data_IF_953805838825
#
_entry.id   IF_953805838825
#
_cell.length_a   1.000
_cell.length_b   1.000
_cell.length_c   1.000
_cell.angle_alpha   90.00
_cell.angle_beta   90.00
_cell.angle_gamma   90.00
#
_symmetry.space_group_name_H-M   'P 1'
#
loop_
_entity.id
_entity.type
_entity.pdbx_description
1 polymer ?
#
# COMPACT_ATOMS: atom_id res chain seq x y z
N UNK A 1 -6.73 12.62 -17.16
CA UNK A 1 -5.44 12.39 -16.30
C UNK A 1 -5.52 11.73 -14.92
N UNK A 2 -6.95 12.43 -14.36
CA UNK A 2 -7.31 11.72 -12.90
C UNK A 2 -7.29 10.20 -12.53
N UNK A 3 -8.11 9.87 -13.60
CA UNK A 3 -8.33 8.38 -13.28
C UNK A 3 -7.31 7.23 -13.63
N UNK A 4 -6.45 7.98 -14.35
CA UNK A 4 -4.95 6.79 -14.64
C UNK A 4 -4.50 7.21 -13.74
N UNK A 5 -4.48 8.36 -12.86
CA UNK A 5 -3.50 8.65 -11.44
C UNK A 5 -3.94 7.29 -10.23
N UNK A 6 -5.20 7.33 -9.97
CA UNK A 6 -6.18 6.69 -9.12
C UNK A 6 -5.97 5.36 -9.59
N UNK A 7 -6.00 4.70 -10.93
CA UNK A 7 -5.39 3.49 -11.00
C UNK A 7 -3.86 3.25 -10.66
N UNK A 8 -3.40 3.81 -11.15
CA UNK A 8 -1.66 4.04 -11.11
C UNK A 8 -1.18 3.62 -9.46
N UNK A 9 -2.23 4.86 -8.24
CA UNK A 9 -1.58 4.80 -6.85
C UNK A 9 -2.24 3.57 -6.52
N UNK A 10 -3.58 3.16 -6.72
CA UNK A 10 -4.15 1.64 -6.07
C UNK A 10 -3.35 0.66 -6.28
N UNK A 11 -2.96 0.51 -8.00
CA UNK A 11 -2.26 -0.63 -8.77
C UNK A 11 -0.86 -0.76 -8.23
N UNK A 12 -0.27 0.35 -7.88
CA UNK A 12 1.15 0.45 -7.42
C UNK A 12 0.78 0.25 -6.03
N UNK A 13 -0.11 0.25 -5.12
CA UNK A 13 -0.17 -0.54 -4.02
C UNK A 13 0.38 -1.67 -3.35
N UNK A 14 -1.19 -2.21 -4.19
CA UNK A 14 -1.69 -3.69 -4.32
C UNK A 14 -0.54 -4.15 -4.98
N UNK A 15 0.38 -3.64 -5.94
CA UNK A 15 1.63 -4.48 -6.74
C UNK A 15 2.73 -4.58 -5.62
N UNK A 16 3.11 -3.44 -5.08
CA UNK A 16 4.00 -3.55 -3.93
C UNK A 16 3.91 -4.46 -2.81
N UNK A 17 2.71 -4.84 -2.21
CA UNK A 17 2.00 -5.15 -1.57
C UNK A 17 2.29 -6.84 -2.00
N UNK A 18 1.66 -7.18 -2.68
CA UNK A 18 2.07 -8.47 -3.56
C UNK A 18 3.55 -8.92 -3.53
N UNK A 19 4.48 -8.04 -3.87
CA UNK A 19 5.62 -7.65 -3.73
C UNK A 19 7.05 -8.25 -2.39
N UNK A 20 6.29 -7.45 -1.29
CA UNK A 20 6.78 -7.12 -0.33
C UNK A 20 5.93 -8.79 0.53
N UNK A 21 4.89 -9.20 0.24
CA UNK A 21 4.10 -10.69 0.86
C UNK A 21 5.57 -11.75 0.34
N UNK A 22 5.50 -11.94 -1.33
CA UNK A 22 6.40 -12.39 -1.95
C UNK A 22 7.69 -12.68 -1.17
N UNK A 23 8.19 -11.55 -1.29
CA UNK A 23 9.71 -11.56 -0.59
C UNK A 23 9.60 -12.16 0.44
N UNK A 24 9.25 -11.01 1.40
CA UNK A 24 9.33 -11.29 3.06
C UNK A 24 8.79 -12.22 4.03
N UNK A 25 7.81 -12.66 3.35
CA UNK A 25 6.64 -14.01 3.63
C UNK A 25 7.12 -14.87 2.84
N UNK A 26 6.52 -15.15 2.16
CA UNK A 26 6.59 -16.77 0.71
C UNK A 26 7.94 -17.25 0.47
N UNK A 27 9.00 -16.48 -0.09
CA UNK A 27 10.35 -16.72 -0.43
C UNK A 27 10.92 -17.32 0.87
N UNK A 28 11.12 -16.53 1.53
CA UNK A 28 11.87 -16.57 3.07
C UNK A 28 11.38 -17.98 3.97
N UNK A 29 10.10 -17.95 3.89
CA UNK A 29 9.30 -19.57 4.37
C UNK A 29 9.77 -20.74 3.53
N UNK A 30 10.05 -20.38 2.30
CA UNK A 30 10.29 -21.78 1.24
C UNK A 30 11.86 -21.77 1.31
N UNK A 31 12.68 -20.90 1.69
CA UNK A 31 13.79 -20.91 1.64
C UNK A 31 14.29 -21.21 3.25
N UNK A 32 13.44 -21.00 4.08
CA UNK A 32 14.10 -21.60 5.90
C UNK A 32 14.58 -20.96 5.89
N UNK A 33 14.86 -19.43 5.79
CA UNK A 33 16.01 -18.83 5.53
C UNK A 33 16.10 -18.22 7.92
N UNK A 34 14.77 -18.56 8.31
CA UNK A 34 14.81 -18.00 10.17
C UNK A 34 14.26 -19.39 10.76
N UNK A 35 14.76 -19.40 11.82
CA UNK A 35 15.05 -20.38 12.88
C UNK A 35 13.18 -20.24 13.25
N UNK A 36 12.59 -21.53 13.79
CA UNK A 36 11.44 -21.34 14.45
C UNK A 36 11.93 -20.85 16.01
N UNK A 37 11.10 -19.38 16.30
CA UNK A 37 10.90 -18.80 17.60
C UNK A 37 10.20 -17.80 17.13
N UNK A 38 9.72 -16.82 19.12
CA UNK A 38 9.17 -16.19 18.58
C UNK A 38 9.25 -14.92 17.91
N UNK A 39 10.77 -14.40 17.78
CA UNK A 39 11.19 -13.29 16.93
C UNK A 39 10.45 -13.66 15.38
N UNK A 40 10.63 -14.95 15.28
CA UNK A 40 10.17 -15.15 13.55
C UNK A 40 8.94 -15.45 13.54
N UNK A 41 8.03 -15.64 14.47
CA UNK A 41 6.54 -15.95 14.22
C UNK A 41 6.18 -14.19 14.36
N UNK A 42 6.30 -13.27 15.05
CA UNK A 42 6.33 -11.89 15.14
C UNK A 42 6.76 -11.41 13.69
N UNK A 43 7.96 -11.73 13.18
CA UNK A 43 8.60 -11.39 11.78
C UNK A 43 7.47 -11.45 10.82
N UNK A 44 6.81 -12.82 10.69
CA UNK A 44 6.04 -13.47 9.93
C UNK A 44 5.05 -12.44 10.25
N UNK A 45 4.63 -12.18 11.11
CA UNK A 45 3.32 -11.71 11.42
C UNK A 45 2.82 -10.21 10.71
N UNK A 46 4.50 -9.66 11.38
CA UNK A 46 4.31 -8.04 10.39
C UNK A 46 4.28 -8.10 9.28
N UNK A 47 5.29 -8.48 8.64
CA UNK A 47 5.42 -9.02 7.09
C UNK A 47 4.09 -8.96 6.49
N UNK A 48 3.41 -10.00 6.77
CA UNK A 48 2.29 -10.87 6.78
C UNK A 48 0.83 -9.17 6.65
N UNK A 49 0.98 -9.11 7.81
CA UNK A 49 -0.49 -7.91 7.96
C UNK A 49 0.13 -6.50 7.15
N UNK A 50 1.53 -6.14 6.85
CA UNK A 50 1.71 -5.21 6.39
C UNK A 50 1.55 -5.38 4.56
N UNK A 51 1.62 -6.39 4.16
CA UNK A 51 1.45 -6.64 2.96
C UNK A 51 0.36 -6.74 2.78
N UNK A 52 -0.36 -7.67 3.56
CA UNK A 52 -1.91 -8.29 3.08
C UNK A 52 -2.71 -6.96 3.14
N UNK A 53 -2.24 -6.06 4.04
CA UNK A 53 -3.47 -4.87 4.22
C UNK A 53 -2.93 -3.94 2.99
N UNK A 54 -1.87 -3.65 2.59
CA UNK A 54 -1.90 -2.52 1.15
C UNK A 54 -2.65 -3.36 0.04
N UNK A 55 -2.14 -4.90 -0.25
CA UNK A 55 -3.02 -5.70 -1.20
C UNK A 55 -4.83 -5.39 -1.08
N UNK A 56 -5.08 -5.75 0.32
CA UNK A 56 -6.65 -5.66 0.16
C UNK A 56 -7.32 -3.98 0.22
N UNK A 57 -6.37 -3.20 0.61
CA UNK A 57 -6.91 -1.79 0.77
C UNK A 57 -6.48 -1.31 -0.63
N UNK A 58 -5.25 -1.64 -1.21
CA UNK A 58 -5.58 -1.33 -2.90
C UNK A 58 -6.44 -1.80 -3.79
N UNK A 59 -6.57 -3.51 -3.50
CA UNK A 59 -7.57 -3.96 -4.13
C UNK A 59 -8.99 -3.68 -4.01
N UNK A 60 -9.49 -3.32 -2.99
CA UNK A 60 -10.52 -2.63 -2.85
C UNK A 60 -11.06 -1.68 -3.49
N UNK A 61 -9.55 -0.71 -3.43
CA UNK A 61 -9.71 0.74 -3.76
C UNK A 61 -10.08 0.80 -5.38
N UNK A 62 -9.50 -0.05 -6.17
CA UNK A 62 -9.86 -0.59 -7.34
C UNK A 62 -10.79 -0.77 -8.08
N UNK A 63 -11.26 -1.67 -7.19
CA UNK A 63 -12.97 -2.33 -6.98
C UNK A 63 -13.69 -0.74 -7.03
N UNK A 64 -13.50 -0.27 -5.82
CA UNK A 64 -14.33 0.88 -6.21
C UNK A 64 -14.23 1.62 -7.38
N UNK A 65 -13.04 1.97 -7.75
CA UNK A 65 -12.16 3.01 -9.16
C UNK A 65 -13.43 2.33 -9.94
N UNK A 66 -13.33 1.22 -10.14
CA UNK A 66 -14.23 0.52 -11.31
C UNK A 66 -16.09 1.03 -11.47
N UNK A 67 -16.14 0.91 -9.93
CA UNK A 67 -17.94 0.55 -10.29
C UNK A 67 -18.15 2.06 -9.62
N UNK A 68 -18.10 2.64 -8.36
CA UNK A 68 -18.10 4.20 -8.11
C UNK A 68 -17.15 4.51 -7.24
N UNK A 69 -16.86 4.89 -9.36
CA UNK A 69 -15.19 5.78 -9.11
C UNK A 69 -15.01 7.44 -7.82
N UNK A 70 -16.24 8.32 -8.63
CA UNK A 70 -16.95 9.48 -7.47
C UNK A 70 -16.49 9.26 -5.93
N UNK A 71 -16.96 8.18 -5.69
CA UNK A 71 -16.35 8.01 -4.15
C UNK A 71 -15.13 8.21 -3.99
N UNK A 72 -14.00 8.10 -4.67
CA UNK A 72 -12.62 7.90 -4.19
C UNK A 72 -12.41 9.63 -4.39
N UNK A 73 -13.15 10.24 -4.89
CA UNK A 73 -12.98 12.08 -5.59
C UNK A 73 -13.20 12.63 -3.65
N UNK A 74 -14.00 11.53 -3.02
CA UNK A 74 -14.81 12.74 -1.83
C UNK A 74 -13.70 12.42 -1.00
N UNK A 75 -13.64 13.65 0.14
CA UNK A 75 -12.77 13.71 1.23
C UNK A 75 -12.67 12.86 2.14
N UNK A 76 -13.23 11.97 2.86
CA UNK A 76 -13.29 10.68 3.30
C UNK A 76 -12.65 9.95 2.62
N UNK A 77 -12.89 9.44 1.63
CA UNK A 77 -11.85 8.47 0.92
C UNK A 77 -10.11 8.96 0.68
N UNK A 78 -9.86 10.31 0.52
CA UNK A 78 -8.81 11.19 0.49
C UNK A 78 -8.31 10.57 1.55
N UNK A 79 -9.08 11.39 2.31
CA UNK A 79 -8.27 11.49 3.89
C UNK A 79 -7.64 9.72 4.30
N UNK A 80 -8.61 8.58 4.46
CA UNK A 80 -8.70 7.41 4.53
C UNK A 80 -7.12 6.87 3.82
N UNK A 81 -7.26 7.36 2.54
CA UNK A 81 -6.08 6.92 1.47
C UNK A 81 -4.44 7.19 2.22
N UNK A 82 -4.38 9.02 2.13
CA UNK A 82 -3.71 9.34 2.75
C UNK A 82 -3.28 8.97 4.76
N UNK A 83 -3.83 8.68 5.96
CA UNK A 83 -4.16 8.25 6.72
C UNK A 83 -3.24 7.05 6.79
N UNK A 84 -4.00 5.79 5.60
CA UNK A 84 -3.36 4.66 5.48
C UNK A 84 -2.09 4.43 5.43
N UNK A 85 -1.56 5.11 3.95
CA UNK A 85 0.14 5.32 3.52
C UNK A 85 0.80 5.86 4.69
N UNK A 86 0.26 7.11 5.50
CA UNK A 86 1.30 7.27 6.72
C UNK A 86 1.52 6.18 7.48
N UNK A 87 0.34 5.77 7.99
CA UNK A 87 0.69 4.49 9.33
C UNK A 87 1.67 3.42 8.21
N UNK A 88 1.64 2.95 7.32
CA UNK A 88 2.45 1.92 6.46
C UNK A 88 3.92 2.72 6.45
N UNK A 89 3.93 3.93 6.31
CA UNK A 89 5.13 4.11 6.44
C UNK A 89 5.73 4.34 7.64
N UNK A 90 4.69 4.79 9.10
CA UNK A 90 5.62 4.86 10.21
C UNK A 90 6.12 3.22 10.37
N UNK A 91 4.84 2.24 10.15
CA UNK A 91 5.53 0.75 10.75
C UNK A 91 6.55 0.50 9.71
N UNK A 92 6.77 0.99 8.22
CA UNK A 92 7.94 0.45 7.97
C UNK A 92 9.14 0.76 8.23
N UNK A 93 8.85 2.79 9.10
CA UNK A 93 10.18 2.93 9.67
C UNK A 93 10.57 2.36 10.94
N UNK A 94 9.76 2.16 11.88
CA UNK A 94 10.37 1.26 12.96
C UNK A 94 10.49 -0.50 13.31
N UNK A 95 9.44 -0.52 12.31
CA UNK A 95 9.62 -2.37 12.10
C UNK A 95 10.40 -3.28 10.84
N UNK A 96 10.54 -2.38 10.10
CA UNK A 96 11.10 -2.74 8.62
C UNK A 96 12.36 -1.96 8.51
N UNK A 97 13.56 -2.95 8.36
CA UNK A 97 14.66 -2.32 8.20
C UNK A 97 15.05 -1.72 7.15
N UNK A 98 15.11 -2.56 6.09
CA UNK A 98 15.46 -2.49 4.38
C UNK A 98 14.45 -1.13 4.40
N UNK A 99 14.72 -0.72 3.23
CA UNK A 99 14.31 0.46 2.00
C UNK A 99 13.03 0.37 1.47
N UNK A 100 13.22 -0.71 1.11
CA UNK A 100 12.37 -1.37 -0.55
C UNK A 100 10.60 -0.64 0.13
N UNK A 101 10.36 -1.28 1.28
CA UNK A 101 8.93 -1.09 1.21
C UNK A 101 8.47 0.63 1.67
N UNK A 102 9.37 1.45 2.28
CA UNK A 102 9.23 2.69 2.96
C UNK A 102 9.18 3.38 1.36
N UNK A 103 10.12 2.79 0.34
CA UNK A 103 10.25 3.65 -1.19
C UNK A 103 8.79 3.37 -1.81
N UNK A 104 8.28 1.98 -1.93
CA UNK A 104 7.37 1.39 -2.50
C UNK A 104 6.51 2.54 -1.78
N UNK A 105 5.78 2.88 -0.65
CA UNK A 105 4.71 3.89 0.21
C UNK A 105 5.19 5.34 -0.14
N UNK A 106 6.49 5.84 -0.58
CA UNK A 106 6.69 7.11 -1.01
C UNK A 106 5.89 7.59 -2.11
N UNK A 107 6.29 6.63 -3.06
CA UNK A 107 5.60 6.73 -4.34
C UNK A 107 4.31 6.04 -4.33
N UNK A 108 3.16 5.81 -3.67
CA UNK A 108 2.11 5.78 -3.56
C UNK A 108 1.80 6.89 -2.80
N UNK A 109 2.32 7.28 -1.80
CA UNK A 109 2.20 8.78 -1.49
C UNK A 109 2.13 10.02 -2.65
N UNK A 110 3.18 9.81 -3.45
CA UNK A 110 3.59 10.71 -4.35
C UNK A 110 2.35 10.62 -5.90
N UNK A 111 2.09 9.36 -5.83
CA UNK A 111 0.62 9.12 -6.95
C UNK A 111 -0.59 9.42 -6.43
N UNK A 112 -0.81 9.58 -5.05
CA UNK A 112 -2.11 9.73 -4.02
C UNK A 112 -2.10 11.53 -4.22
N UNK A 113 -0.91 12.39 -4.01
CA UNK A 113 -0.98 13.59 -4.19
C UNK A 113 -1.84 14.27 -5.24
N UNK A 114 -0.44 13.32 -6.79
CA UNK A 114 -1.04 13.97 -8.12
C UNK A 114 -2.23 13.67 -8.18
N UNK A 115 -2.90 12.47 -8.00
CA UNK A 115 -4.62 11.99 -8.14
C UNK A 115 -5.33 13.09 -7.52
N UNK A 116 -4.94 13.70 -6.18
CA UNK A 116 -6.32 14.43 -5.32
C UNK A 116 -5.78 15.93 -6.00
N UNK A 117 -4.81 16.41 -6.59
CA UNK A 117 -4.81 17.52 -7.37
C UNK A 117 -5.10 17.64 -8.58
N UNK A 118 -4.62 16.59 -9.17
CA UNK A 118 -5.59 16.95 -10.98
C UNK A 118 -6.92 16.35 -10.48
N UNK A 119 -8.21 15.41 -9.43
CA UNK A 119 -9.37 15.95 -9.21
C UNK A 119 -9.53 17.08 -9.37
N UNK A 120 -8.90 18.23 -8.18
CA UNK A 120 -9.01 19.55 -7.58
C UNK A 120 -8.73 20.35 -9.15
N UNK A 121 -8.16 20.00 -10.08
CA UNK A 121 -8.16 20.97 -11.74
C UNK A 121 -9.74 20.54 -12.43
N UNK A 122 -9.75 19.76 -12.45
CA UNK A 122 -11.50 19.79 -13.27
C UNK A 122 -12.68 19.78 -12.66
N UNK A 123 -12.45 20.49 -11.70
CA UNK A 123 -14.15 21.11 -11.30
C UNK A 123 -13.53 22.70 -10.61
N UNK A 124 -12.53 23.55 -11.54
CA UNK A 124 -12.12 24.45 -11.87
C UNK A 124 -12.60 25.06 -13.12
#
# INVERSE_FOLDING_TARGET
>A
MHKILIYAAYGWLTFGGIMHLFVDVVLQYLRKVRLPGAETTLYWGLNTAYGLGQIIFGLFALFVARYAFEVLEQWPAITLSFLAAVAWLVFGLFFIEYREPKIIISIFIILLIAATMSGNSAYR
#
